data_IF_331343687153
#
_entry.id   IF_331343687153
#
_cell.length_a   1.000
_cell.length_b   1.000
_cell.length_c   1.000
_cell.angle_alpha   90.00
_cell.angle_beta   90.00
_cell.angle_gamma   90.00
#
_symmetry.space_group_name_H-M   'P 1'
#
loop_
_entity.id
_entity.type
_entity.pdbx_description
1 polymer ?
#
# COMPACT_ATOMS: atom_id res chain seq x y z
N UNK A 1 -17.97 -24.46 49.18
CA UNK A 1 -19.33 -24.37 49.24
C UNK A 1 -19.87 -24.80 47.97
N UNK A 2 -20.41 -26.22 47.34
CA UNK A 2 -21.11 -26.56 46.11
C UNK A 2 -20.56 -26.32 44.87
N UNK A 3 -19.90 -26.94 44.23
CA UNK A 3 -20.38 -28.30 43.34
C UNK A 3 -21.60 -28.67 43.00
N UNK A 4 -21.37 -28.19 41.74
CA UNK A 4 -22.29 -29.23 40.99
C UNK A 4 -21.92 -29.75 39.22
N UNK A 5 -21.53 -30.91 39.07
CA UNK A 5 -21.21 -31.70 38.25
C UNK A 5 -22.78 -32.17 37.37
N UNK A 6 -22.84 -32.20 36.16
CA UNK A 6 -23.43 -33.06 35.48
C UNK A 6 -22.74 -33.06 33.71
N UNK A 7 -22.60 -34.79 33.49
CA UNK A 7 -23.05 -35.55 33.14
C UNK A 7 -23.35 -35.87 31.65
N UNK A 8 -22.37 -36.89 31.02
CA UNK A 8 -22.34 -37.58 29.74
C UNK A 8 -24.17 -38.02 29.19
N UNK A 9 -24.34 -37.85 28.37
CA UNK A 9 -24.74 -39.13 27.85
C UNK A 9 -24.51 -39.79 26.45
N UNK A 10 -24.23 -40.69 25.87
CA UNK A 10 -23.56 -41.48 24.96
C UNK A 10 -24.86 -42.02 23.87
N UNK A 11 -25.38 -41.65 23.01
CA UNK A 11 -26.47 -42.62 22.60
C UNK A 11 -26.12 -43.38 21.39
N UNK A 12 -25.08 -44.29 21.33
CA UNK A 12 -25.26 -45.42 19.91
C UNK A 12 -26.30 -45.89 19.20
N UNK A 13 -26.47 -45.87 18.31
CA UNK A 13 -27.88 -46.70 17.27
C UNK A 13 -27.28 -46.88 16.20
N UNK A 14 -27.04 -48.38 16.46
CA UNK A 14 -26.80 -49.12 14.99
C UNK A 14 -28.34 -49.65 14.66
N UNK A 15 -28.58 -49.76 13.61
CA UNK A 15 -29.47 -50.37 12.71
C UNK A 15 -28.93 -51.11 11.46
N UNK A 16 -29.10 -51.86 11.44
CA UNK A 16 -29.09 -53.15 9.91
C UNK A 16 -30.00 -53.27 8.55
N UNK A 17 -29.52 -53.71 7.63
CA UNK A 17 -29.11 -54.15 6.57
C UNK A 17 -30.97 -54.07 5.94
N UNK A 18 -30.99 -54.10 4.77
CA UNK A 18 -32.21 -54.21 3.58
C UNK A 18 -31.62 -54.41 2.18
N UNK A 19 -30.74 -54.93 1.95
CA UNK A 19 -31.04 -55.55 0.52
C UNK A 19 -31.83 -55.21 -0.54
N UNK A 20 -32.47 -54.64 -1.12
CA UNK A 20 -33.68 -55.32 -2.45
C UNK A 20 -32.69 -54.69 -3.55
N UNK A 21 -32.23 -56.00 -4.45
CA UNK A 21 -31.89 -55.49 -5.51
C UNK A 21 -33.16 -55.43 -6.90
N UNK A 22 -33.56 -54.20 -7.47
CA UNK A 22 -33.91 -54.19 -8.60
C UNK A 22 -33.04 -53.53 -9.86
N UNK A 23 -33.37 -54.75 -11.13
CA UNK A 23 -32.49 -53.94 -12.43
C UNK A 23 -33.72 -52.93 -12.75
N UNK A 24 -33.13 -51.56 -13.05
CA UNK A 24 -33.64 -51.17 -13.92
C UNK A 24 -32.32 -50.41 -14.97
N UNK A 25 -32.76 -50.83 -16.70
CA UNK A 25 -32.37 -50.11 -17.96
C UNK A 25 -31.79 -48.59 -17.51
N UNK A 26 -31.01 -49.19 -18.62
CA UNK A 26 -29.84 -47.82 -18.76
C UNK A 26 -30.34 -46.44 -19.28
N UNK A 27 -30.04 -45.33 -18.15
CA UNK A 27 -29.78 -43.80 -18.39
C UNK A 27 -28.51 -43.89 -17.91
N UNK A 28 -27.61 -43.39 -19.28
CA UNK A 28 -26.26 -42.85 -18.64
C UNK A 28 -26.66 -41.25 -18.39
N UNK A 29 -26.04 -40.79 -17.05
CA UNK A 29 -25.75 -39.60 -16.87
C UNK A 29 -25.19 -38.90 -18.25
N UNK A 30 -26.06 -37.82 -18.44
CA UNK A 30 -25.27 -36.81 -19.20
C UNK A 30 -24.62 -36.14 -17.80
N UNK A 31 -22.79 -36.41 -18.28
CA UNK A 31 -22.21 -34.67 -17.49
C UNK A 31 -22.66 -33.84 -17.68
N UNK A 32 -23.54 -33.62 -16.97
CA UNK A 32 -23.93 -32.07 -16.83
C UNK A 32 -22.50 -31.49 -16.32
N UNK A 33 -21.52 -30.65 -17.36
CA UNK A 33 -20.27 -30.01 -16.93
C UNK A 33 -20.67 -28.98 -16.29
N UNK A 34 -20.74 -29.25 -15.04
CA UNK A 34 -20.57 -28.02 -14.44
C UNK A 34 -19.94 -27.20 -14.59
N UNK A 35 -19.64 -26.10 -15.72
CA UNK A 35 -18.73 -25.17 -15.88
C UNK A 35 -18.91 -23.99 -14.66
N UNK A 36 -17.74 -24.65 -13.87
CA UNK A 36 -17.43 -23.63 -12.68
C UNK A 36 -17.62 -22.50 -13.28
N UNK A 37 -17.99 -21.51 -13.16
CA UNK A 37 -17.53 -20.08 -13.49
C UNK A 37 -16.09 -19.70 -13.05
N UNK A 38 -15.52 -19.99 -13.52
CA UNK A 38 -13.75 -19.35 -13.79
C UNK A 38 -13.59 -17.70 -12.92
N UNK A 39 -13.74 -17.82 -11.79
CA UNK A 39 -13.38 -16.48 -11.39
C UNK A 39 -12.92 -15.84 -11.85
N UNK A 40 -12.53 -15.05 -13.02
CA UNK A 40 -10.99 -14.34 -13.10
C UNK A 40 -10.51 -13.58 -12.48
N UNK A 41 -9.22 -14.18 -12.52
CA UNK A 41 -8.19 -13.91 -11.41
C UNK A 41 -7.91 -12.26 -11.20
N UNK A 42 -7.89 -11.51 -10.04
CA UNK A 42 -7.76 -10.44 -10.47
C UNK A 42 -6.25 -10.12 -8.90
N UNK A 43 -6.33 -8.66 -8.87
CA UNK A 43 -5.24 -7.77 -7.89
C UNK A 43 -6.16 -7.78 -6.93
N UNK A 44 -6.37 -8.16 -5.67
CA UNK A 44 -7.12 -7.92 -4.34
C UNK A 44 -6.59 -7.02 -3.54
N UNK A 45 -7.06 -5.85 -3.28
CA UNK A 45 -6.70 -5.18 -1.69
C UNK A 45 -6.68 -5.71 -0.68
N UNK A 46 -5.68 -5.89 -0.26
CA UNK A 46 -5.69 -6.59 1.61
C UNK A 46 -5.79 -5.68 2.39
N UNK A 47 -4.88 -4.61 2.86
CA UNK A 47 -4.88 -3.48 3.90
C UNK A 47 -3.76 -2.45 3.63
N UNK A 48 -4.08 -1.45 4.14
CA UNK A 48 -2.90 -0.23 3.99
C UNK A 48 -3.46 0.57 5.37
N UNK A 49 -2.37 1.21 5.66
CA UNK A 49 -2.40 2.01 6.99
C UNK A 49 -1.11 2.92 6.77
N UNK A 50 -0.67 3.74 8.06
CA UNK A 50 0.05 5.05 7.73
C UNK A 50 0.42 5.29 9.07
N UNK A 51 2.00 6.30 9.22
CA UNK A 51 2.10 6.98 10.28
C UNK A 51 2.91 7.76 10.03
N UNK A 52 3.27 8.56 11.54
CA UNK A 52 3.78 10.37 10.73
C UNK A 52 4.73 10.56 11.89
N UNK A 53 6.26 11.22 11.75
CA UNK A 53 6.94 11.74 12.82
C UNK A 53 7.31 13.07 12.55
N UNK A 54 7.15 13.39 13.75
CA UNK A 54 7.18 15.15 13.73
C UNK A 54 8.33 15.32 15.19
N UNK A 55 9.20 16.07 15.02
CA UNK A 55 9.92 16.10 16.18
C UNK A 55 10.14 17.57 16.45
N UNK A 56 9.46 18.19 17.44
CA UNK A 56 9.61 19.61 17.78
C UNK A 56 10.53 19.91 18.72
N UNK A 57 11.60 18.61 19.23
CA UNK A 57 12.49 19.29 20.39
C UNK A 57 13.92 18.69 19.97
N UNK A 58 14.96 18.88 20.39
CA UNK A 58 16.21 18.89 20.03
C UNK A 58 16.41 17.42 19.70
N UNK A 59 15.94 15.99 20.35
CA UNK A 59 15.85 14.69 19.87
C UNK A 59 15.31 14.45 19.00
N UNK A 60 15.91 14.74 17.26
CA UNK A 60 15.99 14.10 15.98
C UNK A 60 15.83 12.41 16.11
N UNK A 61 14.70 12.52 15.19
CA UNK A 61 15.12 10.52 15.57
C UNK A 61 15.58 10.10 13.90
N UNK A 62 15.77 9.11 14.17
CA UNK A 62 16.62 8.31 12.65
C UNK A 62 15.92 7.25 12.44
N UNK A 63 14.75 6.91 13.65
CA UNK A 63 13.77 5.46 12.47
C UNK A 63 12.53 6.04 12.91
N UNK A 64 11.60 5.69 12.20
CA UNK A 64 10.09 5.81 12.17
C UNK A 64 9.71 4.15 11.62
N UNK A 65 8.98 3.84 12.66
CA UNK A 65 7.97 2.64 12.52
C UNK A 65 6.62 2.91 12.79
N UNK A 66 6.01 2.00 11.76
CA UNK A 66 4.55 1.90 11.04
C UNK A 66 4.67 0.59 11.72
N UNK A 67 3.82 0.52 12.88
CA UNK A 67 3.69 -0.67 14.15
C UNK A 67 2.04 -1.84 13.66
N UNK A 68 2.21 -2.75 13.98
CA UNK A 68 1.13 -3.78 14.06
C UNK A 68 0.27 -3.96 12.53
N UNK A 69 1.43 -3.02 11.48
CA UNK A 69 0.95 -3.36 9.86
C UNK A 69 0.60 -4.74 9.73
N UNK A 70 -0.80 -4.92 9.04
CA UNK A 70 -1.42 -6.48 8.63
C UNK A 70 -1.43 -6.59 7.13
N UNK A 71 -0.43 -8.18 6.94
CA UNK A 71 -0.51 -8.17 5.63
C UNK A 71 -1.02 -9.55 5.61
N UNK A 72 -2.51 -9.54 4.57
CA UNK A 72 -3.41 -10.96 4.48
C UNK A 72 -2.36 -12.35 4.15
N UNK A 73 -3.11 -13.18 3.69
CA UNK A 73 -3.16 -14.66 3.79
C UNK A 73 -3.39 -15.26 2.43
N UNK A 74 -3.31 -14.14 1.26
CA UNK A 74 -3.61 -14.21 -0.12
C UNK A 74 -2.38 -14.69 -0.78
N UNK A 75 -2.32 -15.17 -1.77
CA UNK A 75 -1.15 -15.46 -2.29
C UNK A 75 -0.59 -14.95 -3.34
N UNK A 76 0.73 -14.87 -3.51
CA UNK A 76 1.39 -13.80 -4.54
C UNK A 76 1.24 -12.29 -4.22
N UNK A 77 1.44 -12.10 -2.86
CA UNK A 77 1.55 -10.94 -2.08
C UNK A 77 2.50 -10.00 -2.64
N UNK A 78 2.28 -8.97 -2.37
CA UNK A 78 3.34 -7.57 -2.41
C UNK A 78 2.74 -6.39 -1.71
N UNK A 79 4.09 -6.05 -0.51
CA UNK A 79 3.71 -4.58 -0.10
C UNK A 79 4.68 -3.68 -0.78
N UNK A 80 3.98 -2.43 -0.88
CA UNK A 80 4.49 -1.19 -1.25
C UNK A 80 3.92 -0.40 -0.44
N UNK A 81 5.74 0.55 -0.20
CA UNK A 81 5.75 1.47 0.99
C UNK A 81 6.04 2.34 0.44
N UNK A 82 5.75 4.08 0.54
CA UNK A 82 5.71 5.08 0.36
C UNK A 82 6.35 5.78 1.38
N UNK A 83 7.83 6.40 1.43
CA UNK A 83 8.08 7.47 2.37
C UNK A 83 8.41 8.75 1.57
N UNK A 84 7.74 10.12 2.93
CA UNK A 84 8.26 10.89 2.43
C UNK A 84 9.32 11.63 3.56
N UNK A 85 10.30 12.17 3.36
CA UNK A 85 10.89 13.22 4.72
C UNK A 85 10.98 14.42 3.90
N UNK A 86 11.11 15.54 4.75
CA UNK A 86 11.09 16.57 4.95
C UNK A 86 11.97 17.44 6.22
N UNK A 87 13.01 17.79 5.23
CA UNK A 87 14.17 18.56 5.72
C UNK A 87 14.16 20.10 5.64
N UNK A 88 14.49 21.16 6.65
CA UNK A 88 15.18 22.45 5.98
C UNK A 88 16.32 22.70 6.13
N UNK A 89 17.15 23.40 5.24
CA UNK A 89 18.40 23.24 5.03
C UNK A 89 19.31 22.49 3.79
N UNK A 90 20.10 23.38 3.08
CA UNK A 90 21.35 22.11 2.50
C UNK A 90 22.10 21.25 3.24
N UNK A 91 22.22 21.36 4.38
CA UNK A 91 23.25 20.75 5.54
C UNK A 91 22.71 19.21 5.88
N UNK A 92 21.28 19.22 5.78
CA UNK A 92 20.58 18.19 6.54
C UNK A 92 20.19 17.11 4.89
N UNK A 93 20.28 17.76 4.19
CA UNK A 93 19.58 16.41 2.89
C UNK A 93 20.43 15.32 2.87
N UNK A 94 21.48 14.99 3.35
CA UNK A 94 22.41 13.81 3.58
C UNK A 94 21.45 13.28 4.39
N UNK A 95 20.81 13.49 5.55
CA UNK A 95 20.03 12.54 6.76
C UNK A 95 19.04 12.13 6.41
N UNK A 96 17.77 12.82 5.18
CA UNK A 96 17.52 12.46 4.61
C UNK A 96 17.48 10.97 3.81
N UNK A 97 18.24 10.81 3.41
CA UNK A 97 18.70 9.09 2.91
C UNK A 97 17.96 8.33 3.73
N UNK A 98 17.14 7.57 3.35
CA UNK A 98 16.73 5.96 3.42
C UNK A 98 18.04 4.91 3.47
N UNK A 99 18.04 4.46 4.69
CA UNK A 99 19.39 3.62 4.60
C UNK A 99 18.82 2.40 4.75
N UNK A 100 17.65 2.00 5.04
CA UNK A 100 16.92 0.93 5.33
C UNK A 100 14.96 0.84 5.21
N UNK A 101 14.42 0.10 4.99
CA UNK A 101 13.24 -0.17 5.44
C UNK A 101 13.02 -2.00 5.61
N UNK A 102 12.55 -2.10 6.61
CA UNK A 102 11.74 -3.62 6.72
C UNK A 102 10.78 -3.96 7.34
N UNK A 103 9.80 -4.98 7.11
CA UNK A 103 8.73 -5.61 7.85
C UNK A 103 9.15 -7.47 8.08
N UNK A 104 8.85 -7.37 9.34
CA UNK A 104 9.23 -8.58 9.89
C UNK A 104 10.58 -9.20 9.42
N UNK A 105 11.66 -8.38 9.43
CA UNK A 105 12.60 -8.33 9.49
C UNK A 105 13.22 -8.42 7.98
N UNK A 106 12.26 -8.33 7.09
CA UNK A 106 12.82 -8.66 5.64
C UNK A 106 13.13 -7.44 4.97
N UNK A 107 14.25 -7.30 4.58
CA UNK A 107 14.41 -5.56 3.75
C UNK A 107 13.93 -5.60 2.73
N UNK A 108 13.22 -4.63 2.47
CA UNK A 108 12.76 -4.40 1.56
C UNK A 108 13.66 -3.19 0.39
N UNK A 109 13.26 -3.69 -1.27
CA UNK A 109 13.84 -2.95 -2.33
C UNK A 109 13.36 -1.78 -2.80
N UNK A 110 13.91 -0.95 -3.17
CA UNK A 110 13.47 0.55 -3.30
C UNK A 110 12.98 0.08 -5.11
N UNK A 111 11.75 1.29 -5.55
CA UNK A 111 11.50 0.58 -7.14
C UNK A 111 12.20 1.57 -7.91
N UNK A 112 12.98 0.76 -8.56
CA UNK A 112 13.52 1.96 -9.47
C UNK A 112 13.18 3.08 -10.29
N UNK A 113 13.84 4.16 -9.83
CA UNK A 113 13.56 5.31 -10.19
C UNK A 113 11.89 6.27 -9.74
N UNK A 114 11.81 5.64 -8.62
CA UNK A 114 10.77 6.26 -7.65
C UNK A 114 10.85 6.98 -7.03
N UNK A 115 12.61 7.28 -6.62
CA UNK A 115 12.63 8.61 -5.61
C UNK A 115 12.98 10.18 -6.91
N UNK A 116 11.94 10.88 -6.03
CA UNK A 116 11.74 12.38 -5.84
C UNK A 116 12.37 13.31 -5.03
N UNK A 117 12.49 14.44 -5.79
CA UNK A 117 13.34 15.20 -4.79
C UNK A 117 12.87 16.41 -5.40
N UNK A 118 12.48 17.51 -4.23
CA UNK A 118 11.85 18.86 -4.88
C UNK A 118 12.13 20.03 -3.15
N UNK A 119 12.78 21.09 -3.46
CA UNK A 119 13.22 22.20 -2.36
C UNK A 119 11.31 23.50 -2.47
N UNK A 120 11.84 24.20 -2.14
CA UNK A 120 11.14 25.59 -1.76
C UNK A 120 11.50 26.41 -0.79
N UNK A 121 11.49 27.87 -0.99
CA UNK A 121 11.84 28.71 -0.07
C UNK A 121 10.98 28.78 0.90
N UNK A 122 10.93 29.33 2.33
CA UNK A 122 9.64 29.40 3.28
C UNK A 122 10.42 30.57 4.26
N UNK A 123 10.23 31.48 4.20
CA UNK A 123 11.02 32.40 5.44
C UNK A 123 12.33 32.35 5.16
N UNK A 124 12.95 32.66 3.79
CA UNK A 124 14.59 32.57 4.16
C UNK A 124 15.12 31.37 4.10
N UNK A 125 14.41 30.29 4.55
CA UNK A 125 14.84 28.85 4.99
C UNK A 125 14.65 28.41 3.67
N UNK A 126 15.45 27.91 3.46
CA UNK A 126 15.02 26.02 1.85
C UNK A 126 14.47 25.15 2.65
N UNK A 127 14.20 24.38 2.09
CA UNK A 127 13.03 23.48 2.17
C UNK A 127 13.03 22.64 1.37
N UNK A 128 13.44 20.92 1.95
CA UNK A 128 13.45 19.97 1.00
C UNK A 128 12.32 19.20 1.28
N UNK A 129 11.96 18.50 0.17
CA UNK A 129 10.89 17.19 0.49
C UNK A 129 11.45 15.96 -0.56
N UNK A 130 11.64 14.81 -0.31
CA UNK A 130 11.64 13.45 -0.64
C UNK A 130 10.63 12.88 -0.40
N UNK A 131 10.20 11.99 -1.31
CA UNK A 131 9.19 11.03 -1.76
C UNK A 131 9.88 10.00 -2.30
N UNK A 132 9.81 8.72 -2.06
CA UNK A 132 10.42 7.29 -2.29
C UNK A 132 9.36 6.33 -1.95
N UNK A 133 9.22 5.10 -3.02
CA UNK A 133 8.56 3.88 -3.30
C UNK A 133 9.78 3.16 -3.02
N UNK A 134 8.94 1.96 -2.16
CA UNK A 134 9.90 0.85 -1.70
C UNK A 134 8.92 -0.37 -1.81
N UNK A 135 9.57 -1.95 -2.17
CA UNK A 135 8.46 -2.82 -2.05
C UNK A 135 9.07 -3.96 -1.76
N UNK A 136 8.35 -5.26 -1.25
CA UNK A 136 8.29 -6.51 -0.47
C UNK A 136 7.80 -7.78 -1.39
N UNK A 137 8.21 -8.10 -1.86
CA UNK A 137 7.56 -9.47 -2.89
C UNK A 137 7.57 -10.39 -1.79
N UNK A 138 6.30 -11.26 -1.99
CA UNK A 138 5.79 -12.25 -1.00
C UNK A 138 6.26 -11.91 0.39
N UNK A 139 5.52 -10.83 0.95
CA UNK A 139 5.85 -10.37 2.11
C UNK A 139 5.43 -11.38 3.33
N UNK A 140 5.71 -11.68 4.72
CA UNK A 140 5.31 -12.73 5.50
C UNK A 140 3.53 -12.23 6.02
N UNK A 141 2.88 -13.21 5.93
CA UNK A 141 1.56 -12.82 6.32
C UNK A 141 1.57 -12.78 7.75
N UNK A 142 0.26 -12.07 8.62
CA UNK A 142 0.49 -11.37 9.62
C UNK A 142 0.34 -10.27 10.20
N UNK A 143 0.47 -9.58 11.04
CA UNK A 143 1.29 -8.34 11.98
C UNK A 143 2.51 -8.12 11.95
N UNK A 144 3.36 -7.28 11.31
CA UNK A 144 4.33 -6.76 11.08
C UNK A 144 4.56 -5.54 11.52
N UNK A 145 5.83 -5.05 12.28
CA UNK A 145 6.34 -3.65 11.97
C UNK A 145 6.61 -3.59 10.96
N UNK A 146 6.74 -2.14 10.13
CA UNK A 146 7.67 -1.72 9.08
C UNK A 146 8.30 -0.48 9.74
N UNK A 147 9.65 -0.63 9.41
CA UNK A 147 10.62 -0.01 9.95
C UNK A 147 11.78 0.41 9.36
N UNK A 148 11.62 2.26 9.19
CA UNK A 148 12.32 2.85 8.02
C UNK A 148 13.46 3.50 9.03
N UNK A 149 14.39 3.41 8.51
CA UNK A 149 15.84 3.85 9.34
C UNK A 149 16.41 4.99 8.05
N UNK A 150 16.39 6.17 8.49
CA UNK A 150 17.34 7.61 7.62
C UNK A 150 18.67 7.18 8.22
N UNK A 151 19.30 7.88 7.09
CA UNK A 151 21.08 8.09 6.98
C UNK A 151 21.52 8.78 8.53
N UNK A 152 20.71 9.91 8.88
CA UNK A 152 20.50 10.75 9.79
C UNK A 152 19.33 10.64 10.30
N UNK A 153 19.31 11.78 11.50
CA UNK A 153 18.16 12.48 12.05
C UNK A 153 17.53 13.06 11.53
N UNK A 154 16.41 12.77 11.25
CA UNK A 154 14.99 13.73 10.78
C UNK A 154 14.01 14.38 11.68
N UNK A 155 13.91 15.24 11.05
CA UNK A 155 12.38 16.33 11.86
C UNK A 155 11.06 15.90 11.65
N UNK A 156 11.25 15.63 10.52
CA UNK A 156 9.54 15.18 9.99
C UNK A 156 9.70 14.31 8.55
N UNK A 157 8.91 13.12 9.28
CA UNK A 157 8.79 11.79 8.20
C UNK A 157 7.25 11.67 8.15
N UNK A 158 6.86 10.49 7.02
CA UNK A 158 5.58 9.77 6.76
C UNK A 158 5.98 8.40 6.22
N UNK A 159 5.35 7.64 6.44
CA UNK A 159 5.21 6.23 6.15
C UNK A 159 3.77 5.89 5.83
N UNK A 160 3.52 5.36 4.80
CA UNK A 160 2.20 4.39 4.41
C UNK A 160 2.33 3.29 3.90
N UNK A 161 1.55 2.74 3.90
CA UNK A 161 1.68 1.04 3.29
C UNK A 161 0.73 0.48 2.59
N UNK A 162 0.65 -0.33 1.73
CA UNK A 162 0.05 -0.97 1.16
C UNK A 162 -0.02 -2.51 0.73
N UNK A 163 -0.81 -3.34 1.47
CA UNK A 163 -0.69 -5.06 1.26
C UNK A 163 -1.62 -5.38 -0.16
N UNK A 164 -1.26 -6.19 -1.43
CA UNK A 164 -2.03 -6.57 -2.34
C UNK A 164 -1.89 -8.40 -2.40
N UNK A 165 -2.64 -8.35 -2.68
CA UNK A 165 -2.31 -9.91 -3.16
C UNK A 165 -3.15 -10.68 -4.86
N UNK A 166 -2.55 -11.63 -5.49
CA UNK A 166 -2.43 -12.04 -6.43
C UNK A 166 -1.84 -11.18 -7.87
N UNK A 167 -0.65 -10.33 -7.07
CA UNK A 167 -0.27 -9.54 -7.98
C UNK A 167 1.49 -10.71 -8.75
N UNK A 168 2.01 -10.52 -9.37
CA UNK A 168 2.79 -10.93 -9.82
C UNK A 168 4.23 -10.96 -9.44
N UNK A 169 4.94 -11.49 -9.09
CA UNK A 169 5.94 -12.03 -8.02
C UNK A 169 7.27 -11.24 -8.88
N UNK A 170 6.96 -10.42 -9.47
CA UNK A 170 8.03 -9.22 -9.78
C UNK A 170 8.51 -7.76 -9.63
N UNK A 171 9.51 -6.97 -9.76
CA UNK A 171 9.99 -5.60 -9.34
C UNK A 171 8.64 -4.95 -9.60
N UNK A 172 7.57 -3.77 -9.38
CA UNK A 172 6.76 -2.78 -9.75
C UNK A 172 8.19 -1.99 -10.49
N UNK A 173 7.14 -1.74 -11.98
CA UNK A 173 7.77 -0.84 -12.47
C UNK A 173 7.06 0.76 -12.10
N UNK A 174 8.13 1.85 -12.74
CA UNK A 174 8.18 2.90 -12.23
C UNK A 174 7.64 3.65 -13.46
N UNK A 175 5.92 3.95 -13.53
CA UNK A 175 5.47 4.84 -14.71
C UNK A 175 5.71 5.82 -14.86
N UNK A 176 6.02 6.99 -13.44
CA UNK A 176 6.42 7.99 -13.66
C UNK A 176 6.78 8.72 -12.46
N UNK A 177 7.70 9.74 -12.14
CA UNK A 177 7.70 10.83 -11.31
C UNK A 177 7.14 12.43 -11.72
N UNK A 178 6.51 12.85 -10.86
CA UNK A 178 6.13 14.42 -11.17
C UNK A 178 6.39 15.15 -9.71
N UNK A 179 6.86 15.94 -9.84
CA UNK A 179 6.58 17.17 -8.80
C UNK A 179 6.61 18.47 -9.38
N UNK A 180 5.65 19.62 -8.71
CA UNK A 180 4.96 20.72 -8.77
C UNK A 180 5.29 21.68 -7.66
N UNK A 181 5.24 22.58 -7.68
CA UNK A 181 5.39 23.65 -6.68
C UNK A 181 3.85 24.73 -6.30
N UNK A 182 3.57 24.79 -5.35
CA UNK A 182 2.54 26.04 -4.78
C UNK A 182 1.22 25.73 -5.84
N UNK A 183 1.14 24.25 -5.71
CA UNK A 183 -0.46 24.03 -6.82
C UNK A 183 -1.31 23.70 -5.85
N UNK A 184 -2.24 23.71 -6.32
CA UNK A 184 -3.69 22.76 -5.13
C UNK A 184 -4.32 21.60 -6.15
N UNK A 185 -3.44 21.34 -7.19
CA UNK A 185 -3.23 20.16 -7.90
C UNK A 185 -2.30 19.48 -8.29
N UNK A 186 -2.24 17.89 -8.46
CA UNK A 186 -1.36 17.26 -9.08
C UNK A 186 -1.95 16.82 -10.42
N UNK A 187 -1.38 16.61 -11.50
CA UNK A 187 -2.14 16.01 -12.70
C UNK A 187 -0.77 15.02 -13.04
N UNK A 188 -0.62 14.26 -13.14
CA UNK A 188 0.04 12.77 -14.01
C UNK A 188 -0.33 12.11 -14.74
N UNK A 189 0.33 12.31 -15.90
CA UNK A 189 -0.66 11.57 -17.09
C UNK A 189 1.07 10.61 -17.47
N UNK A 190 0.41 8.95 -18.05
CA UNK A 190 1.56 7.84 -17.85
C UNK A 190 0.85 6.77 -19.10
N UNK A 191 1.78 5.69 -19.45
CA UNK A 191 1.05 4.54 -20.27
C UNK A 191 1.45 3.65 -19.31
N UNK A 192 0.43 2.49 -18.55
CA UNK A 192 0.70 1.13 -18.43
C UNK A 192 0.94 0.50 -19.01
N UNK A 193 1.15 -0.79 -18.90
CA UNK A 193 2.04 -1.59 -19.90
C UNK A 193 1.88 -3.26 -19.75
N UNK A 194 0.42 -3.25 -18.67
CA UNK A 194 -0.01 -4.61 -18.38
C UNK A 194 -1.49 -4.54 -18.66
N UNK A 195 -2.51 -5.87 -18.72
CA UNK A 195 -4.10 -5.24 -18.95
C UNK A 195 -4.10 -5.87 -17.15
N UNK A 196 -5.27 -5.58 -16.89
CA UNK A 196 -5.78 -6.05 -15.56
C UNK A 196 -4.27 -6.20 -14.17
N UNK A 197 -3.77 -4.56 -14.69
CA UNK A 197 -2.71 -3.84 -13.72
C UNK A 197 -3.40 -3.21 -12.95
N UNK A 198 -2.41 -2.98 -11.33
CA UNK A 198 -3.07 -1.52 -10.61
C UNK A 198 -1.79 -1.22 -10.55
N UNK A 199 -2.36 0.12 -10.70
CA UNK A 199 -1.39 1.57 -10.07
C UNK A 199 -1.66 2.18 -8.86
N UNK A 200 -0.23 1.66 -7.99
CA UNK A 200 0.11 2.27 -6.52
C UNK A 200 0.47 3.66 -7.24
N UNK A 201 0.46 4.51 -6.71
CA UNK A 201 0.28 5.79 -6.94
C UNK A 201 0.46 6.72 -5.09
N UNK A 202 2.10 7.28 -4.62
CA UNK A 202 2.10 8.12 -3.72
C UNK A 202 2.55 9.56 -3.97
N UNK A 203 1.80 10.35 -3.13
CA UNK A 203 1.74 11.61 -3.04
C UNK A 203 2.41 12.54 -2.44
N UNK A 204 3.50 13.07 -2.00
CA UNK A 204 4.52 14.15 -0.95
C UNK A 204 3.68 15.35 -1.41
N UNK A 205 3.10 15.83 0.36
CA UNK A 205 3.43 17.20 0.31
C UNK A 205 3.88 17.69 1.32
N UNK A 206 4.53 19.06 1.24
CA UNK A 206 5.18 20.22 2.07
C UNK A 206 4.37 20.55 2.95
N UNK A 207 2.43 20.58 3.08
CA UNK A 207 1.79 20.84 3.95
C UNK A 207 0.66 19.99 4.33
N UNK A 208 0.04 19.81 5.51
CA UNK A 208 -0.83 19.32 5.70
C UNK A 208 -1.99 19.40 4.60
N UNK A 209 -2.01 18.34 3.65
CA UNK A 209 -2.71 18.47 2.44
C UNK A 209 -3.70 17.60 2.27
N UNK A 210 -5.02 18.52 2.10
CA UNK A 210 -6.73 17.79 2.14
C UNK A 210 -6.45 16.98 0.54
N UNK A 211 -5.39 16.73 -0.12
CA UNK A 211 -5.55 16.13 -1.25
C UNK A 211 -6.93 14.60 -1.43
N UNK A 212 -7.61 14.88 -2.52
CA UNK A 212 -8.15 13.47 -2.54
C UNK A 212 -8.06 13.32 -4.26
N UNK A 213 -8.18 11.93 -4.58
CA UNK A 213 -8.36 11.59 -5.59
C UNK A 213 -9.27 12.07 -6.72
N UNK A 214 -9.05 12.33 -7.89
CA UNK A 214 -10.46 13.19 -8.72
C UNK A 214 -9.99 12.34 -10.13
N UNK A 215 -9.48 11.41 -10.12
CA UNK A 215 -9.66 10.32 -11.68
C UNK A 215 -10.66 9.18 -10.68
N UNK A 216 -11.33 8.52 -11.98
CA UNK A 216 -12.46 7.84 -11.93
C UNK A 216 -12.20 6.70 -11.21
N UNK A 217 -12.46 5.58 -10.50
CA UNK A 217 -11.99 4.36 -9.84
C UNK A 217 -10.83 4.61 -9.18
N UNK A 218 -10.43 6.13 -8.91
CA UNK A 218 -8.92 5.92 -8.16
C UNK A 218 -8.86 6.09 -6.71
N UNK A 219 -8.99 5.05 -5.78
CA UNK A 219 -8.96 5.24 -4.21
C UNK A 219 -8.10 5.20 -3.63
N UNK A 220 -8.71 6.47 -2.45
CA UNK A 220 -7.42 6.85 -1.45
C UNK A 220 -7.45 5.64 -0.59
N UNK A 221 -6.31 4.96 -0.31
CA UNK A 221 -5.84 4.06 0.91
C UNK A 221 -5.33 4.59 2.12
N UNK A 222 -4.52 5.78 2.00
CA UNK A 222 -3.86 6.04 3.53
C UNK A 222 -3.78 7.24 3.25
N UNK A 223 -3.87 8.18 4.50
CA UNK A 223 -3.12 9.84 4.22
C UNK A 223 -2.77 9.48 5.95
N UNK A 224 -1.07 9.67 5.69
CA UNK A 224 -0.39 10.35 6.37
C UNK A 224 -0.22 11.69 6.41
N UNK A 225 -0.37 12.40 7.88
CA UNK A 225 -0.15 13.47 8.10
C UNK A 225 -0.13 13.85 9.86
N UNK A 226 1.40 14.82 9.64
CA UNK A 226 1.45 14.80 10.91
C UNK A 226 0.24 15.99 11.75
N UNK A 227 0.33 16.01 13.54
CA UNK A 227 -0.74 16.31 13.78
C UNK A 227 -0.55 17.00 14.50
N UNK A 228 0.91 17.45 15.10
CA UNK A 228 1.40 18.58 16.14
C UNK A 228 2.45 20.02 14.90
N UNK A 229 1.08 20.51 14.45
CA UNK A 229 1.51 21.79 13.91
C UNK A 229 2.66 21.19 12.69
N UNK A 230 1.75 20.06 11.90
CA UNK A 230 2.54 19.76 10.64
C UNK A 230 2.51 20.41 9.80
N UNK A 231 3.25 19.88 8.20
CA UNK A 231 3.89 20.63 7.60
C UNK A 231 4.35 19.64 6.08
N UNK A 232 3.76 18.80 6.43
CA UNK A 232 4.05 17.40 5.62
C UNK A 232 3.01 16.48 5.68
N UNK A 233 2.28 16.07 4.49
CA UNK A 233 1.47 14.84 4.68
C UNK A 233 1.90 13.72 3.35
N UNK A 234 1.69 12.58 3.36
CA UNK A 234 1.98 11.08 2.50
C UNK A 234 0.73 10.89 2.29
N UNK A 235 0.17 10.31 1.25
CA UNK A 235 -1.05 9.75 0.70
C UNK A 235 -0.77 8.91 -0.39
N UNK A 236 -1.15 7.78 -0.17
CA UNK A 236 -1.06 6.76 -1.27
C UNK A 236 -3.04 6.64 -1.63
N UNK A 237 -2.92 5.89 -3.04
CA UNK A 237 -3.79 5.81 -3.65
C UNK A 237 -3.64 4.25 -4.23
N UNK A 238 -4.65 3.11 -4.48
CA UNK A 238 -5.01 2.51 -5.94
C UNK A 238 -6.10 2.78 -7.24
N UNK A 239 -5.16 2.64 -8.56
CA UNK A 239 -6.18 2.50 -9.63
C UNK A 239 -5.94 1.24 -10.17
N UNK A 240 -7.42 0.24 -10.31
CA UNK A 240 -7.42 -0.49 -11.24
C UNK A 240 -7.68 -0.43 -12.41
N UNK A 241 -6.50 -0.91 -13.64
CA UNK A 241 -6.33 -0.45 -15.20
C UNK A 241 -6.62 -1.70 -15.80
N UNK A 242 -7.95 -2.21 -16.05
CA UNK A 242 -8.42 -3.70 -16.94
C UNK A 242 -7.52 -3.71 -18.13
N UNK A 243 -7.22 -2.53 -19.31
CA UNK A 243 -6.31 -2.28 -20.09
C UNK A 243 -5.58 -1.62 -20.48
N UNK A 244 -4.29 -2.38 -20.73
CA UNK A 244 -2.99 -1.33 -20.72
C UNK A 244 -3.56 -0.03 -21.72
N UNK A 245 -2.60 0.72 -21.32
CA UNK A 245 -2.91 2.37 -21.91
C UNK A 245 -2.41 3.29 -21.49
N UNK A 246 -2.41 4.47 -21.77
CA UNK A 246 -2.83 5.93 -21.67
C UNK A 246 -3.63 6.29 -20.11
N UNK A 247 -3.01 6.79 -18.73
CA UNK A 247 -3.89 6.85 -17.51
C UNK A 247 -3.20 8.16 -17.70
N UNK A 248 -4.56 8.85 -16.53
CA UNK A 248 -4.09 10.12 -15.86
C UNK A 248 -4.63 10.35 -14.73
N UNK A 249 -3.78 10.32 -13.30
CA UNK A 249 -3.99 10.51 -11.95
C UNK A 249 -4.29 12.05 -11.55
N UNK A 250 -4.95 12.46 -11.15
CA UNK A 250 -5.66 13.74 -10.50
C UNK A 250 -5.60 13.72 -8.94
N UNK A 251 -5.06 14.42 -8.35
CA UNK A 251 -5.26 14.89 -7.02
C UNK A 251 -4.91 15.91 -7.00
N UNK A 252 -6.28 16.49 -5.99
CA UNK A 252 -6.70 17.43 -5.54
C UNK A 252 -7.17 18.00 -4.31
N UNK A 253 -6.92 19.54 -3.97
CA UNK A 253 -7.98 20.13 -2.90
C UNK A 253 -8.83 21.18 -3.01
N UNK A 254 -9.35 21.64 -2.46
CA UNK A 254 -10.17 23.03 -3.21
C UNK A 254 -9.83 24.29 -2.77
N UNK A 255 -8.95 24.32 -1.10
CA UNK A 255 -8.97 25.50 -0.59
C UNK A 255 -7.71 26.00 -0.48
N UNK A 256 -6.62 25.52 -0.11
CA UNK A 256 -4.98 25.80 -0.21
C UNK A 256 -3.88 25.09 -1.18
N UNK A 257 -2.96 26.30 -1.43
CA UNK A 257 -1.97 25.33 -2.35
C UNK A 257 -0.88 25.19 -1.38
N UNK A 258 -0.33 23.95 -2.07
CA UNK A 258 0.57 22.86 -1.39
C UNK A 258 2.04 23.17 -2.16
N UNK A 259 3.03 23.86 -1.11
CA UNK A 259 4.09 24.31 -1.54
C UNK A 259 4.71 23.45 -2.58
N UNK A 260 4.88 21.91 -2.14
CA UNK A 260 5.91 21.17 -2.80
C UNK A 260 4.86 20.00 -2.52
N UNK A 261 4.50 19.63 -4.01
CA UNK A 261 4.11 17.89 -4.55
C UNK A 261 5.21 17.03 -5.20
N UNK A 262 5.27 16.42 -4.54
CA UNK A 262 5.44 15.21 -5.00
C UNK A 262 4.85 13.97 -5.41
N UNK A 263 4.73 12.97 -6.64
CA UNK A 263 3.75 12.12 -6.82
C UNK A 263 4.98 10.89 -7.74
N UNK A 264 4.31 10.09 -7.27
CA UNK A 264 5.16 8.93 -7.59
C UNK A 264 4.27 7.88 -8.25
N UNK A 265 4.11 7.16 -9.34
CA UNK A 265 2.77 6.18 -9.68
C UNK A 265 4.07 5.06 -10.23
N UNK A 266 3.46 3.91 -9.39
CA UNK A 266 3.98 2.30 -10.00
C UNK A 266 3.12 1.53 -10.38
N UNK A 267 3.44 0.55 -11.26
CA UNK A 267 2.46 -0.54 -11.59
C UNK A 267 3.04 -1.43 -10.93
N UNK A 268 1.76 -2.51 -10.60
CA UNK A 268 1.92 -3.88 -10.13
C UNK A 268 0.87 -4.91 -10.91
N UNK A 269 1.62 -5.53 -11.59
CA UNK A 269 0.45 -6.54 -12.68
C UNK A 269 0.01 -7.78 -12.08
N UNK A 270 -1.16 -7.86 -12.65
CA UNK A 270 -1.84 -9.03 -12.40
C UNK A 270 -0.54 -10.52 -12.50
N UNK A 271 -0.68 -11.88 -11.27
CA UNK A 271 -0.57 -12.92 -11.66
C UNK A 271 -1.35 -13.99 -12.32
N UNK A 272 -0.66 -14.21 -13.20
CA UNK A 272 -0.73 -14.98 -14.46
C UNK A 272 -0.61 -16.61 -14.67
#
# INVERSE_FOLDING_TARGET
MNSKRYFATMMTAICLIGLMACAHSGDTPTEEETKGALTEAKIEFDYAAETSLLVISPVQKQVLSLKDFRVGKGQNRILIVGVQVEEGGPENVGDMVISSITCGGQKLSPVSGSEVQLSSMWRGKEYFLKVAVYYLINPPSGEHNITVTFAGPVTSANVGAISLSNVKQATPVTLVTNKQGNQKKIITAFTTRNDDAWVVDIVGGGHKSKLRPKTKGHIRRFNAQETSGGKSSLLGGTLSVPTAGEVSLQWAQSRRTVNRLAHVAVEVALHK
#
